data_IF_728542604378
#
_entry.id   IF_728542604378
#
_cell.length_a   1.000
_cell.length_b   1.000
_cell.length_c   1.000
_cell.angle_alpha   90.00
_cell.angle_beta   90.00
_cell.angle_gamma   90.00
#
_symmetry.space_group_name_H-M   'P 1'
#
loop_
_entity.id
_entity.type
_entity.pdbx_description
1 polymer ?
#
# COMPACT_ATOMS: atom_id res chain seq x y z
N UNK A 1 -61.87 46.49 -17.86
CA UNK A 1 -60.31 47.15 -16.89
C UNK A 1 -59.75 46.15 -16.13
N UNK A 2 -60.68 45.57 -14.96
CA UNK A 2 -60.56 44.77 -14.10
C UNK A 2 -59.89 43.44 -14.29
N UNK A 3 -60.41 42.38 -15.24
CA UNK A 3 -59.99 41.32 -15.62
C UNK A 3 -58.66 40.76 -16.37
N UNK A 4 -58.29 42.13 -16.98
CA UNK A 4 -56.68 42.17 -17.71
C UNK A 4 -55.61 42.42 -16.84
N UNK A 5 -55.84 42.89 -15.64
CA UNK A 5 -55.28 43.49 -14.21
C UNK A 5 -55.00 42.22 -13.70
N UNK A 6 -56.05 41.59 -13.11
CA UNK A 6 -56.04 40.04 -12.72
C UNK A 6 -55.25 39.03 -13.08
N UNK A 7 -55.17 38.93 -14.89
CA UNK A 7 -54.77 38.19 -15.41
C UNK A 7 -53.47 38.27 -15.30
N UNK A 8 -52.38 39.91 -15.81
CA UNK A 8 -51.61 40.01 -15.46
C UNK A 8 -50.46 39.59 -14.62
N UNK A 9 -51.46 40.23 -12.97
CA UNK A 9 -50.76 39.70 -11.86
C UNK A 9 -50.14 38.03 -11.55
N UNK A 10 -51.61 37.23 -12.26
CA UNK A 10 -51.60 35.97 -11.83
C UNK A 10 -50.56 35.21 -12.74
N UNK A 11 -49.87 35.92 -13.93
CA UNK A 11 -48.65 35.86 -15.00
C UNK A 11 -47.52 35.91 -14.44
N UNK A 12 -47.68 36.80 -13.73
CA UNK A 12 -46.10 37.88 -12.62
C UNK A 12 -45.80 36.60 -11.61
N UNK A 13 -46.91 36.74 -10.91
CA UNK A 13 -46.83 35.68 -9.76
C UNK A 13 -46.09 33.88 -10.29
N UNK A 14 -46.91 33.44 -11.48
CA UNK A 14 -46.32 31.89 -11.76
C UNK A 14 -45.18 32.61 -12.37
N UNK A 15 -44.63 33.30 -12.94
CA UNK A 15 -43.33 33.91 -13.21
C UNK A 15 -42.32 33.57 -11.81
N UNK A 16 -42.58 34.04 -11.26
CA UNK A 16 -42.11 34.54 -9.98
C UNK A 16 -42.12 32.85 -9.43
N UNK A 17 -43.18 32.35 -9.28
CA UNK A 17 -42.81 30.97 -8.56
C UNK A 17 -42.05 30.10 -9.13
N UNK A 18 -41.63 29.99 -10.52
CA UNK A 18 -41.07 29.43 -11.46
C UNK A 18 -39.20 29.83 -11.58
N UNK A 19 -39.59 31.28 -11.18
CA UNK A 19 -38.28 31.98 -10.88
C UNK A 19 -37.13 31.32 -9.64
N UNK A 20 -38.22 31.63 -8.63
CA UNK A 20 -37.89 30.88 -7.05
C UNK A 20 -37.54 29.46 -6.77
N UNK A 21 -38.16 28.41 -8.09
CA UNK A 21 -37.85 26.78 -8.20
C UNK A 21 -36.18 26.97 -8.73
N UNK A 22 -36.04 27.37 -9.91
CA UNK A 22 -35.40 27.49 -10.81
C UNK A 22 -33.89 27.66 -9.57
N UNK A 23 -34.01 29.14 -8.85
CA UNK A 23 -33.19 29.74 -8.34
C UNK A 23 -32.52 28.32 -7.03
N UNK A 24 -34.07 27.87 -6.52
CA UNK A 24 -33.36 26.97 -6.02
C UNK A 24 -32.63 25.43 -5.98
N UNK A 25 -33.17 25.43 -7.25
CA UNK A 25 -32.60 24.06 -7.57
C UNK A 25 -31.03 24.67 -7.99
N UNK A 26 -30.59 25.78 -8.91
CA UNK A 26 -29.30 25.96 -9.17
C UNK A 26 -28.53 26.05 -7.52
N UNK A 27 -29.01 26.59 -6.89
CA UNK A 27 -28.58 26.73 -5.05
C UNK A 27 -28.05 25.19 -4.48
N UNK A 28 -29.31 24.06 -5.32
CA UNK A 28 -29.06 23.20 -4.54
C UNK A 28 -27.92 22.59 -5.41
N UNK A 29 -27.70 22.45 -6.66
CA UNK A 29 -26.74 22.08 -7.77
C UNK A 29 -25.89 22.78 -7.65
N UNK A 30 -25.15 24.15 -6.77
CA UNK A 30 -24.19 24.55 -6.67
C UNK A 30 -23.74 23.86 -5.04
N UNK A 31 -24.43 23.73 -4.42
CA UNK A 31 -24.27 23.16 -3.14
C UNK A 31 -23.67 21.81 -3.24
N UNK A 32 -24.30 20.85 -4.19
CA UNK A 32 -24.10 19.61 -4.54
C UNK A 32 -22.67 19.42 -5.23
N UNK A 33 -22.46 20.72 -5.90
CA UNK A 33 -21.27 20.72 -6.67
C UNK A 33 -20.03 21.20 -5.93
N UNK A 34 -20.13 22.09 -4.82
CA UNK A 34 -19.07 22.27 -3.67
C UNK A 34 -19.18 21.13 -2.62
N UNK A 35 -20.03 20.34 -2.39
CA UNK A 35 -19.73 19.54 -1.82
C UNK A 35 -19.06 18.27 -2.59
N UNK A 36 -19.58 18.10 -3.65
CA UNK A 36 -18.39 17.43 -4.80
C UNK A 36 -17.06 17.92 -4.71
N UNK A 37 -16.63 19.00 -4.79
CA UNK A 37 -15.68 19.66 -4.68
C UNK A 37 -14.85 20.04 -3.83
N UNK A 38 -15.13 19.60 -2.34
CA UNK A 38 -14.36 18.80 -1.39
C UNK A 38 -14.26 17.70 -1.80
N UNK A 39 -13.39 17.36 -2.40
CA UNK A 39 -12.61 15.60 -2.96
C UNK A 39 -12.37 15.22 -2.08
N UNK A 40 -13.20 13.82 -1.96
CA UNK A 40 -12.89 12.92 -0.32
C UNK A 40 -11.14 13.10 -0.96
N UNK A 41 -9.80 13.25 -0.56
CA UNK A 41 -8.82 13.41 -0.66
C UNK A 41 -8.44 11.53 -0.14
N UNK A 42 -9.21 11.21 0.33
CA UNK A 42 -9.51 9.59 0.85
C UNK A 42 -8.25 8.76 0.27
N UNK A 43 -7.16 8.16 0.17
CA UNK A 43 -7.23 7.20 -0.05
C UNK A 43 -6.93 5.72 1.11
N UNK A 44 -7.32 4.85 0.34
CA UNK A 44 -7.91 3.26 0.82
C UNK A 44 -6.47 2.41 0.12
N UNK A 45 -5.61 1.51 0.72
CA UNK A 45 -5.05 0.92 0.02
C UNK A 45 -4.87 -0.13 0.61
N UNK A 46 -4.09 -1.45 0.43
CA UNK A 46 -4.12 -2.40 1.15
C UNK A 46 -2.34 -2.87 0.45
N UNK A 47 -1.72 -3.71 1.94
CA UNK A 47 -0.23 -3.93 2.18
C UNK A 47 -0.44 -5.14 2.26
N UNK A 48 -0.07 -6.02 1.21
CA UNK A 48 0.10 -7.60 1.09
C UNK A 48 1.57 -7.69 1.19
N UNK A 49 2.21 -8.74 1.83
CA UNK A 49 3.51 -8.76 2.37
C UNK A 49 4.04 -10.58 2.35
N UNK A 50 5.19 -10.61 2.05
CA UNK A 50 5.71 -12.03 2.32
C UNK A 50 4.48 -13.07 1.64
N UNK A 51 4.27 -13.25 0.63
CA UNK A 51 3.20 -14.19 0.26
C UNK A 51 4.13 -15.71 0.64
N UNK A 52 4.83 -15.44 -0.18
CA UNK A 52 5.60 -16.70 -0.05
C UNK A 52 4.90 -18.37 -0.93
N UNK A 53 4.03 -17.26 -2.24
CA UNK A 53 3.70 -18.45 -3.45
C UNK A 53 4.21 -19.19 -3.70
N UNK A 54 3.72 -20.44 -3.38
CA UNK A 54 4.30 -21.77 -3.69
C UNK A 54 3.31 -22.95 -3.85
N UNK A 55 3.51 -23.71 -5.12
CA UNK A 55 2.67 -24.74 -5.36
C UNK A 55 3.12 -26.16 -5.03
N UNK A 56 4.49 -26.43 -4.67
CA UNK A 56 5.00 -27.27 -4.56
C UNK A 56 5.89 -27.85 -3.38
N UNK A 57 6.01 -26.42 -2.58
CA UNK A 57 6.93 -26.96 -1.56
C UNK A 57 6.33 -27.24 -0.35
N UNK A 58 6.78 -27.85 0.29
CA UNK A 58 6.52 -28.44 2.03
C UNK A 58 6.00 -27.43 2.87
N UNK A 59 5.49 -27.19 3.84
CA UNK A 59 5.36 -26.25 4.91
C UNK A 59 6.86 -26.14 5.56
N UNK A 60 7.29 -25.63 6.13
CA UNK A 60 8.36 -25.03 7.03
C UNK A 60 7.99 -25.63 8.51
N UNK A 61 9.07 -25.39 9.54
CA UNK A 61 8.48 -25.32 10.99
C UNK A 61 7.90 -24.25 11.48
N UNK A 62 7.66 -22.91 10.46
CA UNK A 62 6.98 -21.55 10.83
C UNK A 62 6.20 -21.51 9.14
N UNK A 63 6.40 -21.76 8.50
CA UNK A 63 5.87 -21.41 6.71
C UNK A 63 5.19 -22.57 6.85
N UNK A 64 4.03 -21.78 6.72
CA UNK A 64 2.57 -22.54 6.09
C UNK A 64 2.57 -23.02 4.00
N UNK A 65 3.70 -22.73 3.63
CA UNK A 65 3.76 -22.82 2.34
C UNK A 65 2.26 -23.15 1.73
N UNK A 66 2.38 -25.02 1.68
CA UNK A 66 0.75 -25.15 0.87
C UNK A 66 -0.06 -25.00 0.94
N UNK A 67 -0.28 -23.51 1.84
CA UNK A 67 -1.29 -23.31 2.20
C UNK A 67 -1.51 -21.82 1.56
N UNK A 68 -0.02 -21.18 0.63
CA UNK A 68 0.16 -20.25 0.45
C UNK A 68 -0.84 -19.50 -0.80
N UNK A 69 -1.57 -20.58 -1.69
CA UNK A 69 -2.43 -20.28 -2.82
C UNK A 69 -3.72 -20.17 -2.22
N UNK A 70 -4.22 -20.49 -1.67
CA UNK A 70 -5.68 -20.60 -0.46
C UNK A 70 -5.85 -19.23 0.07
N UNK A 71 -4.38 -18.74 0.84
CA UNK A 71 -4.08 -17.34 2.04
C UNK A 71 -4.46 -16.44 1.03
N UNK A 72 -3.35 -16.20 -0.14
CA UNK A 72 -3.78 -15.12 -1.37
C UNK A 72 -5.22 -15.16 -2.01
N UNK A 73 -5.83 -16.39 -2.22
CA UNK A 73 -7.24 -16.16 -2.54
C UNK A 73 -8.18 -15.94 -1.79
N UNK A 74 -7.87 -15.87 0.02
CA UNK A 74 -8.72 -15.23 0.66
C UNK A 74 -8.98 -14.10 0.82
N UNK A 75 -7.13 -13.15 0.61
CA UNK A 75 -6.85 -11.85 0.92
C UNK A 75 -7.53 -11.08 -0.15
N UNK A 76 -7.82 -12.23 -1.70
CA UNK A 76 -8.23 -11.46 -2.65
C UNK A 76 -9.77 -11.13 -2.50
N UNK A 77 -10.21 -12.43 -2.27
CA UNK A 77 -11.18 -12.20 -1.60
C UNK A 77 -12.07 -10.89 -1.07
N UNK A 78 -10.95 -10.78 0.03
CA UNK A 78 -11.62 -9.95 1.40
C UNK A 78 -11.65 -8.56 0.78
N UNK A 79 -10.39 -8.20 0.35
CA UNK A 79 -10.04 -7.15 -0.61
C UNK A 79 -11.38 -6.68 -1.56
N UNK A 80 -11.72 -7.85 -2.20
CA UNK A 80 -12.78 -7.30 -3.56
C UNK A 80 -14.69 -7.13 -2.89
N UNK A 81 -14.33 -7.58 -1.79
CA UNK A 81 -15.77 -7.71 -0.88
C UNK A 81 -16.23 -6.88 0.26
N UNK A 82 -14.76 -6.03 0.55
CA UNK A 82 -15.24 -4.74 1.67
C UNK A 82 -14.14 -3.72 0.96
N UNK A 83 -14.19 -3.57 -0.22
CA UNK A 83 -13.60 -2.07 -1.25
C UNK A 83 -14.76 -1.25 -1.16
N UNK A 84 -14.36 -0.02 -1.52
CA UNK A 84 -13.43 -0.41 -2.76
C UNK A 84 -11.98 0.36 -2.39
N UNK A 85 -10.76 -0.09 -2.81
CA UNK A 85 -9.37 0.01 -2.88
C UNK A 85 -9.22 1.07 -3.70
N UNK A 86 -7.94 1.89 -3.74
CA UNK A 86 -7.56 2.49 -4.77
C UNK A 86 -6.73 1.82 -5.35
N UNK A 87 -5.77 0.85 -4.20
CA UNK A 87 -5.10 -0.07 -5.06
C UNK A 87 -4.29 -1.22 -4.01
N UNK A 88 -4.11 -2.40 -4.08
CA UNK A 88 -2.88 -3.01 -3.41
C UNK A 88 -1.74 -3.13 -3.40
N UNK A 89 -0.78 -2.97 -2.94
CA UNK A 89 0.99 -3.00 -3.08
C UNK A 89 1.49 -4.21 -2.16
N UNK A 90 1.93 -5.27 -2.80
CA UNK A 90 2.86 -6.35 -2.63
C UNK A 90 4.35 -6.24 -2.31
N UNK A 91 4.68 -5.97 -1.02
CA UNK A 91 5.62 -5.34 -0.66
C UNK A 91 6.79 -6.37 -0.60
N UNK A 92 6.71 -7.44 -1.27
CA UNK A 92 7.93 -8.64 -1.51
C UNK A 92 7.95 -9.64 -1.22
N UNK A 93 8.78 -10.43 -1.82
CA UNK A 93 8.66 -12.09 -1.20
C UNK A 93 7.37 -12.82 -1.66
N UNK A 94 7.15 -12.06 -3.37
CA UNK A 94 5.78 -13.05 -3.57
C UNK A 94 5.75 -14.70 -3.73
N UNK A 95 6.92 -14.84 -3.78
CA UNK A 95 6.87 -16.18 -4.33
C UNK A 95 8.42 -17.26 -3.00
N UNK A 96 8.23 -17.98 -2.76
CA UNK A 96 9.00 -18.91 -2.20
C UNK A 96 10.26 -18.57 -2.25
N UNK A 97 10.26 -19.58 -3.67
CA UNK A 97 11.85 -19.68 -4.32
C UNK A 97 11.81 -19.12 -5.75
N UNK A 98 12.68 -18.06 -6.28
CA UNK A 98 13.27 -17.64 -7.19
C UNK A 98 12.49 -18.46 -8.85
N UNK A 99 11.01 -18.73 -9.14
CA UNK A 99 10.80 -19.80 -10.43
C UNK A 99 9.46 -18.98 -10.65
N UNK A 100 9.79 -18.68 -12.67
CA UNK A 100 9.09 -17.79 -13.21
C UNK A 100 8.08 -18.16 -13.18
N UNK A 101 7.48 -20.09 -13.17
CA UNK A 101 6.38 -20.75 -12.68
C UNK A 101 5.83 -20.20 -11.75
N UNK A 102 6.02 -19.95 -10.54
CA UNK A 102 5.31 -19.40 -9.65
C UNK A 102 5.23 -18.56 -9.40
N UNK A 103 5.97 -17.20 -10.10
CA UNK A 103 5.98 -15.81 -10.19
C UNK A 103 4.35 -15.56 -11.21
N UNK A 104 4.52 -16.41 -12.32
CA UNK A 104 3.52 -16.34 -13.02
C UNK A 104 1.83 -16.94 -12.53
N UNK A 105 2.14 -17.94 -11.76
CA UNK A 105 1.12 -18.68 -11.13
C UNK A 105 0.35 -17.72 -9.81
N UNK A 106 1.35 -16.84 -8.90
CA UNK A 106 1.16 -15.94 -8.13
C UNK A 106 0.50 -14.42 -8.81
N UNK A 107 0.63 -14.23 -10.44
CA UNK A 107 0.24 -13.13 -10.81
C UNK A 107 -1.04 -13.56 -11.18
N UNK A 108 -1.42 -15.15 -11.61
CA UNK A 108 -2.65 -15.40 -12.16
C UNK A 108 -3.71 -15.68 -10.91
N UNK A 109 -3.76 -15.13 -9.38
CA UNK A 109 -3.95 -15.12 -8.67
C UNK A 109 -4.33 -13.76 -7.98
N UNK A 110 -3.36 -12.99 -8.10
CA UNK A 110 -3.53 -11.54 -7.71
C UNK A 110 -4.20 -10.87 -8.88
N UNK A 111 -3.81 -10.99 -10.22
CA UNK A 111 -4.95 -10.28 -11.29
C UNK A 111 -6.39 -10.55 -10.57
N UNK A 112 -7.07 -11.30 -10.18
CA UNK A 112 -8.39 -11.65 -9.52
C UNK A 112 -9.08 -9.99 -8.79
N UNK A 113 -8.06 -8.86 -8.57
CA UNK A 113 -8.70 -8.36 -7.70
C UNK A 113 -8.48 -7.20 -8.59
N UNK A 114 -10.04 -6.71 -8.14
CA UNK A 114 -10.88 -5.75 -8.70
C UNK A 114 -10.33 -4.51 -8.86
N UNK A 115 -9.32 -4.17 -8.52
CA UNK A 115 -8.29 -2.87 -7.70
C UNK A 115 -7.19 -3.14 -8.87
N UNK A 116 -6.19 -1.93 -9.52
CA UNK A 116 -4.99 -2.04 -9.64
C UNK A 116 -3.81 -2.49 -8.78
N UNK A 117 -2.56 -3.07 -8.76
CA UNK A 117 -2.00 -3.56 -7.83
C UNK A 117 -0.67 -3.27 -8.44
N UNK A 118 0.38 -3.20 -7.54
CA UNK A 118 1.32 -2.73 -7.87
C UNK A 118 2.53 -4.05 -6.93
N UNK A 119 3.63 -4.75 -7.20
CA UNK A 119 4.97 -4.94 -6.36
C UNK A 119 5.98 -4.44 -6.66
N UNK A 120 6.95 -4.98 -5.18
CA UNK A 120 8.19 -4.42 -5.21
C UNK A 120 8.51 -6.24 -5.38
N UNK A 121 10.21 -6.23 -5.56
CA UNK A 121 10.96 -7.76 -5.05
C UNK A 121 11.30 -7.65 -3.20
N UNK A 122 11.45 -8.89 -3.04
CA UNK A 122 11.77 -9.71 -2.19
C UNK A 122 13.35 -10.41 -2.72
N UNK A 123 13.65 -10.80 -1.19
CA UNK A 123 14.91 -11.37 -1.22
C UNK A 123 14.84 -12.86 -2.01
N UNK A 124 13.27 -13.33 -1.52
CA UNK A 124 13.10 -14.47 -1.92
C UNK A 124 12.18 -14.85 -3.50
N UNK A 125 12.48 -14.00 -3.86
CA UNK A 125 11.91 -13.45 -5.61
C UNK A 125 12.92 -13.65 -6.70
N UNK A 126 14.44 -13.02 -6.07
CA UNK A 126 15.31 -13.23 -6.77
C UNK A 126 16.50 -14.14 -6.97
N UNK A 127 17.10 -14.64 -8.00
CA UNK A 127 18.03 -15.99 -7.92
C UNK A 127 19.32 -14.88 -8.08
N UNK A 128 20.16 -15.46 -7.63
CA UNK A 128 21.55 -15.02 -8.01
C UNK A 128 21.97 -16.11 -9.14
N UNK A 129 22.29 -15.90 -9.99
CA UNK A 129 22.65 -16.67 -11.00
C UNK A 129 21.76 -18.00 -11.98
N UNK A 130 20.67 -17.37 -11.29
CA UNK A 130 19.25 -18.40 -11.55
C UNK A 130 18.60 -18.19 -12.62
N UNK A 131 17.38 -19.07 -12.56
CA UNK A 131 16.07 -18.71 -13.53
C UNK A 131 14.77 -17.43 -13.27
N UNK A 132 15.26 -16.74 -12.56
CA UNK A 132 14.41 -15.62 -12.28
C UNK A 132 15.40 -14.38 -11.79
N UNK A 133 16.41 -13.72 -12.59
CA UNK A 133 16.82 -12.65 -11.95
C UNK A 133 16.46 -11.23 -12.27
N UNK A 134 16.68 -10.23 -11.51
CA UNK A 134 15.92 -8.84 -11.75
C UNK A 134 14.94 -8.67 -12.69
N UNK A 135 16.02 -8.63 -13.50
CA UNK A 135 15.56 -8.21 -14.98
C UNK A 135 14.51 -9.31 -15.44
N UNK A 136 14.16 -10.33 -15.12
CA UNK A 136 13.64 -11.58 -15.78
C UNK A 136 12.19 -11.65 -15.27
N UNK A 137 12.45 -10.71 -13.42
CA UNK A 137 11.54 -10.67 -12.59
C UNK A 137 10.17 -9.36 -13.15
N UNK A 138 11.27 -8.60 -13.09
CA UNK A 138 10.84 -7.07 -14.05
C UNK A 138 10.31 -7.69 -15.08
N UNK A 139 10.39 -8.11 -16.43
CA UNK A 139 10.15 -8.59 -17.37
C UNK A 139 8.56 -9.05 -17.21
N UNK A 140 8.58 -9.98 -16.38
CA UNK A 140 7.02 -11.40 -16.17
C UNK A 140 6.40 -10.36 -15.53
N UNK A 141 6.74 -9.14 -14.69
CA UNK A 141 5.75 -8.58 -13.99
C UNK A 141 4.95 -7.32 -15.38
N UNK A 142 5.94 -6.68 -15.93
CA UNK A 142 5.54 -5.76 -16.70
C UNK A 142 4.82 -6.17 -18.19
N UNK A 143 4.92 -7.92 -18.34
CA UNK A 143 4.16 -8.63 -19.89
C UNK A 143 2.68 -8.98 -18.97
N UNK A 144 2.41 -9.32 -17.46
CA UNK A 144 1.46 -10.21 -17.09
C UNK A 144 0.60 -8.80 -15.70
N UNK A 145 1.06 -7.70 -15.73
CA UNK A 145 0.44 -6.88 -15.27
C UNK A 145 0.13 -5.59 -16.03
N UNK A 146 -1.17 -5.37 -16.25
CA UNK A 146 -1.39 -4.14 -16.78
C UNK A 146 -1.01 -2.39 -16.26
N UNK A 147 -0.67 -2.90 -15.03
CA UNK A 147 -0.43 -1.71 -14.20
C UNK A 147 1.06 -1.80 -13.94
N UNK A 148 1.70 -2.05 -14.67
CA UNK A 148 3.29 -2.07 -13.98
C UNK A 148 3.63 -2.06 -15.69
N UNK A 149 4.57 -1.26 -16.05
CA UNK A 149 5.57 -0.78 -17.08
C UNK A 149 6.09 0.10 -16.88
N UNK A 150 7.51 -0.75 -16.06
CA UNK A 150 8.36 -0.24 -15.42
C UNK A 150 9.71 -0.36 -16.45
N UNK A 151 11.25 0.96 -16.25
CA UNK A 151 12.13 0.40 -16.65
C UNK A 151 13.18 -0.24 -15.89
N UNK A 152 13.02 0.23 -14.75
CA UNK A 152 13.86 -0.76 -13.32
C UNK A 152 12.38 -1.23 -12.28
N UNK A 153 12.94 -1.57 -11.37
CA UNK A 153 12.40 -2.65 -10.53
C UNK A 153 12.16 -1.15 -9.26
N UNK A 154 12.98 -0.18 -8.97
CA UNK A 154 12.37 0.83 -8.64
C UNK A 154 11.87 2.02 -9.59
N UNK A 155 10.93 2.32 -8.99
CA UNK A 155 9.60 3.31 -10.13
C UNK A 155 8.83 3.78 -9.03
N UNK A 156 8.01 4.80 -9.62
CA UNK A 156 6.73 5.68 -8.73
C UNK A 156 5.75 5.78 -9.89
N UNK A 157 4.76 6.06 -9.38
CA UNK A 157 3.22 6.63 -10.10
C UNK A 157 2.87 7.43 -8.90
N UNK A 158 1.07 7.99 -9.21
CA UNK A 158 0.57 8.43 -8.46
C UNK A 158 -0.87 7.78 -8.90
N UNK A 159 -1.51 7.30 -7.41
CA UNK A 159 -2.30 6.67 -7.49
C UNK A 159 -3.53 7.56 -7.62
N UNK A 160 -3.57 8.50 -6.91
CA UNK A 160 -4.55 10.14 -7.26
C UNK A 160 -3.52 10.92 -6.52
N UNK A 161 -4.47 12.24 -7.27
CA UNK A 161 -4.15 13.57 -6.68
C UNK A 161 -3.58 14.12 -5.68
N UNK A 162 -2.53 14.61 -5.46
CA UNK A 162 -1.90 14.28 -4.24
C UNK A 162 -1.16 13.37 -3.11
N UNK A 163 -1.16 12.03 -4.12
CA UNK A 163 -0.14 10.97 -3.46
C UNK A 163 0.75 11.12 -4.25
N UNK A 164 1.73 10.73 -4.12
CA UNK A 164 2.65 9.86 -4.35
C UNK A 164 3.50 8.28 -4.24
N UNK A 165 3.07 7.31 -4.92
CA UNK A 165 4.10 5.89 -4.51
C UNK A 165 5.32 6.32 -5.05
N UNK A 166 6.65 5.94 -4.01
CA UNK A 166 7.68 5.76 -4.81
C UNK A 166 7.95 4.20 -4.51
N UNK A 167 8.35 2.99 -5.13
CA UNK A 167 8.81 2.08 -4.70
C UNK A 167 10.41 1.95 -5.17
N UNK A 168 11.30 1.13 -3.92
CA UNK A 168 12.47 1.00 -4.14
C UNK A 168 12.69 -0.69 -3.94
N UNK A 169 13.71 -1.00 -4.61
CA UNK A 169 14.49 -2.12 -5.11
C UNK A 169 15.97 -1.94 -3.62
N UNK A 170 15.55 -2.78 -2.74
CA UNK A 170 16.36 -2.90 -1.54
C UNK A 170 17.24 -4.45 -1.88
N UNK A 171 17.07 -5.28 -2.72
CA UNK A 171 17.63 -6.43 -2.74
C UNK A 171 19.03 -6.93 -3.05
N UNK A 172 19.62 -7.33 -2.70
CA UNK A 172 21.04 -7.59 -3.30
C UNK A 172 21.35 -8.90 -3.96
N UNK A 173 21.66 -8.69 -5.35
CA UNK A 173 21.63 -10.12 -6.05
C UNK A 173 22.84 -10.33 -6.51
N UNK A 174 24.60 -9.51 -6.36
CA UNK A 174 25.62 -10.10 -6.31
C UNK A 174 25.99 -11.22 -5.07
N UNK A 175 25.45 -11.34 -4.47
CA UNK A 175 25.69 -12.35 -2.96
C UNK A 175 24.63 -12.46 -2.44
N UNK A 176 24.66 -13.96 -1.68
CA UNK A 176 23.77 -14.89 -0.83
C UNK A 176 23.59 -13.93 0.81
N UNK A 177 22.39 -13.12 0.86
CA UNK A 177 22.11 -12.41 2.01
C UNK A 177 20.96 -12.28 1.83
N UNK A 178 20.28 -11.93 2.93
CA UNK A 178 18.78 -11.85 3.05
C UNK A 178 19.21 -10.19 3.80
N UNK A 179 20.49 -9.25 4.01
CA UNK A 179 20.54 -8.26 4.02
C UNK A 179 19.89 -7.17 2.45
N UNK A 180 19.18 -6.13 3.09
CA UNK A 180 19.39 -5.34 1.80
C UNK A 180 20.16 -4.17 1.49
N UNK A 181 19.97 -3.56 0.21
CA UNK A 181 21.02 -2.23 0.15
C UNK A 181 20.16 -1.69 -0.94
N UNK A 182 20.19 0.17 -0.58
CA UNK A 182 19.83 0.78 -1.81
C UNK A 182 21.32 1.34 -2.28
N UNK A 183 21.55 1.03 -3.61
CA UNK A 183 22.47 1.85 -4.62
C UNK A 183 22.35 3.37 -4.43
N UNK A 184 23.66 3.93 -5.04
CA UNK A 184 23.56 5.23 -5.08
C UNK A 184 22.94 5.90 -5.81
N UNK A 185 22.79 5.33 -7.17
CA UNK A 185 21.87 5.64 -8.44
C UNK A 185 20.17 5.86 -7.87
N UNK A 186 19.82 4.72 -7.55
CA UNK A 186 18.87 4.84 -6.47
C UNK A 186 18.12 6.09 -5.48
N UNK A 187 19.49 5.93 -4.59
CA UNK A 187 19.46 6.79 -3.66
C UNK A 187 18.99 8.51 -4.68
N UNK A 188 19.85 8.65 -5.79
CA UNK A 188 19.64 9.97 -6.19
C UNK A 188 18.86 10.18 -6.82
N UNK A 189 18.12 8.99 -7.56
CA UNK A 189 16.72 9.18 -7.76
C UNK A 189 15.68 9.23 -7.17
N UNK A 190 15.58 8.09 -5.94
CA UNK A 190 14.68 8.73 -5.09
C UNK A 190 14.83 10.26 -4.49
N UNK A 191 15.60 10.95 -4.32
CA UNK A 191 16.05 12.48 -3.77
C UNK A 191 15.64 13.08 -5.10
N UNK A 192 15.42 12.87 -6.45
CA UNK A 192 14.95 13.39 -7.58
C UNK A 192 12.94 13.20 -7.45
N UNK A 193 13.06 12.10 -6.64
CA UNK A 193 11.55 12.04 -6.55
C UNK A 193 10.65 12.74 -5.84
N UNK A 194 11.49 12.42 -4.18
CA UNK A 194 11.39 13.74 -3.34
C UNK A 194 10.84 15.03 -3.51
N UNK A 195 12.04 15.58 -4.21
CA UNK A 195 12.08 16.85 -4.65
C UNK A 195 11.22 17.35 -5.43
N UNK A 196 10.58 16.48 -6.63
CA UNK A 196 9.65 16.80 -7.48
C UNK A 196 8.17 16.57 -6.41
N UNK A 197 8.20 15.84 -5.75
CA UNK A 197 7.29 15.60 -4.97
C UNK A 197 6.52 15.83 -3.65
N UNK A 198 7.34 17.38 -3.13
CA UNK A 198 7.58 18.08 -1.92
C UNK A 198 5.93 18.22 -1.60
N UNK A 199 5.31 18.42 -2.20
CA UNK A 199 3.68 19.32 -1.93
C UNK A 199 2.57 17.31 -1.79
N UNK A 200 2.92 16.67 -1.87
CA UNK A 200 2.48 15.37 -1.98
C UNK A 200 2.40 14.48 -0.78
N UNK A 201 1.09 13.96 -0.48
CA UNK A 201 1.82 12.77 0.47
C UNK A 201 2.79 11.59 0.03
N UNK A 202 3.67 10.95 0.28
CA UNK A 202 4.49 10.05 -0.22
C UNK A 202 4.40 8.04 0.78
N UNK A 203 4.14 7.92 -0.29
CA UNK A 203 4.12 6.39 0.21
C UNK A 203 5.34 5.49 -0.39
N UNK A 204 6.43 5.60 0.84
CA UNK A 204 7.32 5.01 -0.31
C UNK A 204 7.46 3.41 0.61
N UNK A 205 8.32 2.35 -0.91
CA UNK A 205 7.55 1.08 -0.47
C UNK A 205 8.71 0.30 -0.66
N UNK A 206 9.10 -0.09 0.47
CA UNK A 206 10.80 -1.25 0.24
C UNK A 206 10.48 -2.55 0.86
N UNK A 207 10.98 -3.22 0.38
CA UNK A 207 11.15 -4.91 0.95
C UNK A 207 11.63 -5.10 2.35
N UNK A 208 12.84 -4.80 2.58
CA UNK A 208 14.12 -4.84 3.48
C UNK A 208 13.47 -3.46 4.31
N UNK A 209 13.60 -3.34 5.50
CA UNK A 209 12.73 -2.34 6.36
C UNK A 209 13.68 -1.18 6.76
N UNK A 210 13.79 0.07 6.52
CA UNK A 210 14.25 1.20 6.85
C UNK A 210 14.26 1.51 8.04
N UNK A 211 13.14 1.30 8.84
CA UNK A 211 13.38 1.19 10.61
C UNK A 211 12.95 -0.55 10.67
N UNK A 212 13.59 -0.79 11.10
CA UNK A 212 13.88 -2.33 11.68
C UNK A 212 12.78 -2.16 12.57
N UNK A 213 11.98 -3.23 13.02
CA UNK A 213 11.08 -3.94 14.05
C UNK A 213 11.59 -4.20 15.30
N UNK A 214 12.82 -5.04 15.16
CA UNK A 214 13.66 -5.42 15.72
C UNK A 214 15.41 -5.39 15.55
N UNK A 215 16.27 -5.48 16.22
CA UNK A 215 17.51 -5.57 15.57
C UNK A 215 17.82 -7.07 15.26
N UNK A 216 18.39 -6.60 14.08
CA UNK A 216 18.77 -8.37 13.05
C UNK A 216 19.82 -7.83 12.46
N UNK A 217 21.04 -9.01 13.02
CA UNK A 217 22.40 -8.90 12.00
C UNK A 217 22.36 -9.22 10.56
N UNK A 218 20.94 -9.72 10.17
CA UNK A 218 21.24 -11.00 8.59
C UNK A 218 19.85 -10.17 8.30
N UNK A 219 19.02 -9.40 8.87
CA UNK A 219 17.77 -8.84 7.68
C UNK A 219 17.73 -7.62 7.45
N UNK A 220 19.00 -6.51 8.12
CA UNK A 220 18.93 -5.21 8.03
C UNK A 220 18.81 -4.78 6.42
N UNK A 221 18.77 -3.44 6.52
CA UNK A 221 18.96 -2.72 5.04
C UNK A 221 20.56 -2.12 5.49
N UNK A 222 21.70 -2.64 4.71
CA UNK A 222 22.82 -1.86 5.34
C UNK A 222 23.60 -0.51 5.04
N UNK A 223 22.58 0.10 4.65
CA UNK A 223 22.66 1.97 4.62
C UNK A 223 21.45 2.29 4.97
N UNK A 224 20.39 2.08 5.93
CA UNK A 224 19.21 2.50 6.92
C UNK A 224 19.79 4.11 7.07
N UNK A 225 20.94 4.29 7.81
CA UNK A 225 21.08 5.79 8.38
C UNK A 225 20.81 6.89 7.31
N UNK A 226 21.35 6.02 6.08
CA UNK A 226 21.38 6.99 5.16
C UNK A 226 19.85 7.07 4.37
N UNK A 227 19.46 6.76 4.00
CA UNK A 227 17.92 6.82 3.25
C UNK A 227 17.55 7.73 4.79
N UNK A 228 17.16 7.25 5.93
CA UNK A 228 16.48 7.86 7.63
C UNK A 228 17.18 9.41 7.43
N UNK A 229 18.37 9.69 7.61
CA UNK A 229 18.72 10.89 6.87
C UNK A 229 18.76 12.06 5.57
N UNK A 230 18.12 11.18 4.93
CA UNK A 230 17.57 12.00 3.54
C UNK A 230 16.08 11.80 3.31
N UNK A 231 15.32 10.74 4.13
CA UNK A 231 13.86 11.15 4.12
C UNK A 231 13.40 12.54 5.54
N UNK A 232 14.87 12.52 6.59
CA UNK A 232 14.20 13.59 7.45
C UNK A 232 14.30 14.93 6.52
N UNK A 233 14.99 15.18 5.41
CA UNK A 233 14.85 16.70 4.77
C UNK A 233 13.59 17.20 4.38
N UNK A 234 12.62 16.45 4.87
CA UNK A 234 11.52 16.10 4.00
C UNK A 234 10.39 16.75 4.73
N UNK A 235 9.38 17.68 4.45
CA UNK A 235 8.53 18.33 5.57
C UNK A 235 6.90 17.41 5.35
N UNK A 236 6.95 17.06 4.29
CA UNK A 236 5.85 16.38 3.72
C UNK A 236 5.34 14.94 4.35
N UNK A 237 4.33 14.69 4.15
CA UNK A 237 3.86 13.23 4.96
C UNK A 237 4.67 12.19 4.76
N UNK A 238 5.41 11.18 5.21
CA UNK A 238 6.02 9.92 4.27
C UNK A 238 5.50 9.19 5.09
N UNK A 239 5.03 7.66 4.36
CA UNK A 239 4.63 6.70 4.95
C UNK A 239 5.22 5.63 4.21
N UNK A 240 5.82 4.64 5.20
CA UNK A 240 6.96 3.40 4.80
C UNK A 240 6.39 2.30 4.74
N UNK A 241 5.89 1.46 3.70
CA UNK A 241 5.35 0.14 3.66
C UNK A 241 6.81 -0.97 3.22
N UNK A 242 6.72 -1.80 5.01
CA UNK A 242 7.90 -2.14 4.63
C UNK A 242 8.02 -3.84 5.17
N UNK A 243 8.21 -4.89 4.44
CA UNK A 243 8.13 -6.67 4.92
C UNK A 243 9.15 -6.97 5.53
N UNK A 244 9.61 -8.11 5.37
CA UNK A 244 10.44 -9.04 5.17
C UNK A 244 10.76 -9.68 6.76
N UNK A 245 10.46 -8.91 7.68
CA UNK A 245 10.50 -9.45 9.37
C UNK A 245 9.35 -10.43 9.42
N UNK A 246 8.12 -10.54 9.03
CA UNK A 246 7.16 -11.24 8.83
C UNK A 246 6.45 -10.75 10.36
N UNK A 247 6.40 -9.45 10.53
CA UNK A 247 6.03 -8.68 11.80
C UNK A 247 5.26 -8.17 11.60
N UNK A 248 3.80 -7.92 12.80
CA UNK A 248 3.09 -6.24 13.11
C UNK A 248 3.51 -5.32 13.83
N UNK A 249 4.43 -4.32 13.09
CA UNK A 249 4.62 -3.17 13.85
C UNK A 249 4.52 -1.87 13.10
N UNK A 250 4.15 -1.35 13.87
CA UNK A 250 3.35 0.25 13.13
C UNK A 250 4.25 1.67 14.26
N UNK A 251 4.48 2.90 13.72
CA UNK A 251 5.58 3.42 14.54
C UNK A 251 5.57 4.87 14.17
N UNK A 252 5.77 5.62 14.37
CA UNK A 252 5.92 7.33 14.11
C UNK A 252 7.39 7.93 14.03
N UNK A 253 7.36 8.58 13.44
CA UNK A 253 8.70 9.32 13.81
C UNK A 253 8.58 10.81 12.66
N UNK A 254 8.40 11.95 13.64
CA UNK A 254 8.13 12.91 13.16
C UNK A 254 7.16 12.83 12.23
N UNK A 255 6.98 13.38 10.75
CA UNK A 255 6.26 13.44 9.75
C UNK A 255 6.44 12.16 8.92
N UNK A 256 7.01 11.19 9.49
CA UNK A 256 7.21 9.82 9.00
C UNK A 256 6.75 8.53 9.75
N UNK A 257 5.84 7.61 8.79
CA UNK A 257 5.01 6.70 9.59
C UNK A 257 5.71 5.55 9.06
N UNK A 258 6.02 4.21 9.77
CA UNK A 258 6.78 3.12 9.23
C UNK A 258 5.84 2.14 9.85
N UNK A 259 5.33 1.01 8.54
CA UNK A 259 3.97 0.22 9.00
C UNK A 259 5.31 -1.12 8.20
N UNK A 260 5.41 -2.39 9.23
CA UNK A 260 5.76 -3.60 8.96
C UNK A 260 4.15 -4.49 8.86
N UNK A 261 4.34 -4.99 7.57
CA UNK A 261 3.41 -6.25 7.57
C UNK A 261 3.76 -7.60 7.38
N UNK A 262 2.86 -8.66 8.38
CA UNK A 262 3.04 -9.61 8.54
C UNK A 262 3.33 -10.12 7.00
N UNK A 263 3.78 -11.66 7.56
CA UNK A 263 3.45 -12.43 6.24
C UNK A 263 2.37 -13.10 6.10
N UNK A 264 1.89 -13.72 4.92
CA UNK A 264 0.33 -14.78 4.43
C UNK A 264 0.50 -15.85 4.97
N UNK A 265 2.21 -16.79 5.22
CA UNK A 265 2.51 -18.16 5.55
C UNK A 265 3.01 -18.05 6.46
N UNK A 266 3.03 -16.99 7.65
CA UNK A 266 3.29 -17.26 9.09
C UNK A 266 2.11 -16.52 9.97
N UNK A 267 1.91 -17.17 11.09
CA UNK A 267 1.12 -16.20 12.35
C UNK A 267 1.56 -14.35 12.05
N UNK A 268 0.50 -13.73 12.42
CA UNK A 268 -0.60 -14.00 12.42
C UNK A 268 -1.79 -14.53 10.85
N UNK A 269 -0.98 -14.64 9.97
CA UNK A 269 -1.84 -15.16 8.23
C UNK A 269 -2.42 -13.84 7.79
N UNK A 270 -1.80 -12.21 8.15
CA UNK A 270 -2.51 -11.33 7.80
C UNK A 270 -2.03 -10.33 6.99
N UNK A 271 -2.69 -9.29 6.73
CA UNK A 271 -2.15 -8.05 5.46
C UNK A 271 -2.92 -6.80 6.50
N UNK A 272 -2.38 -5.78 5.76
CA UNK A 272 -2.69 -4.36 6.43
C UNK A 272 -3.39 -3.59 5.78
N UNK A 273 -4.99 -3.01 6.00
CA UNK A 273 -5.55 -2.32 5.55
C UNK A 273 -4.96 -0.77 6.08
N UNK A 274 -4.90 0.45 4.86
CA UNK A 274 -4.21 1.69 5.32
C UNK A 274 -5.19 2.68 5.07
N UNK A 275 -5.66 3.71 5.73
CA UNK A 275 -6.37 4.79 4.69
C UNK A 275 -5.65 5.97 5.23
N UNK A 276 -5.82 7.34 4.40
CA UNK A 276 -5.27 7.81 4.20
C UNK A 276 -5.80 9.11 4.20
N UNK A 277 -5.84 10.12 5.20
CA UNK A 277 -6.93 10.85 4.81
C UNK A 277 -6.09 12.41 5.11
N UNK A 278 -5.77 13.00 3.46
CA UNK A 278 -4.88 14.27 3.82
C UNK A 278 -5.89 15.71 3.27
N UNK A 279 -5.31 16.75 4.18
CA UNK A 279 -5.99 18.31 3.56
C UNK A 279 -4.96 18.86 4.13
N UNK A 280 -5.14 20.25 4.02
CA UNK A 280 -4.04 21.34 4.08
C UNK A 280 -3.38 21.80 5.44
N UNK A 281 -3.90 21.21 6.74
CA UNK A 281 -3.68 21.23 7.83
C UNK A 281 -3.17 20.06 8.47
N UNK A 282 -3.76 18.75 8.12
CA UNK A 282 -2.36 17.41 8.74
C UNK A 282 -3.20 16.49 7.90
N UNK A 283 -2.44 15.39 7.74
CA UNK A 283 -2.81 13.74 7.56
C UNK A 283 -3.04 12.93 8.09
N UNK A 284 -3.45 12.25 8.20
CA UNK A 284 -4.61 10.85 9.26
C UNK A 284 -4.33 9.87 8.25
N UNK A 285 -3.45 9.15 9.02
CA UNK A 285 -3.23 7.41 8.59
C UNK A 285 -3.85 6.38 8.99
N UNK A 286 -5.29 5.43 9.23
CA UNK A 286 -6.03 4.66 10.10
C UNK A 286 -4.96 3.74 9.45
N UNK A 287 -4.57 2.72 10.21
CA UNK A 287 -3.45 1.32 10.14
C UNK A 287 -4.19 0.14 10.65
N UNK A 288 -5.16 -0.85 9.82
CA UNK A 288 -5.77 -1.53 10.62
C UNK A 288 -5.06 -3.24 10.31
N UNK A 289 -4.92 -3.97 11.05
CA UNK A 289 -4.60 -5.60 10.67
C UNK A 289 -5.56 -6.15 10.34
N UNK A 290 -5.94 -7.27 9.13
CA UNK A 290 -6.71 -7.82 8.64
C UNK A 290 -6.17 -9.54 8.60
N UNK A 291 -6.74 -10.02 9.33
CA UNK A 291 -6.52 -11.91 9.59
C UNK A 291 -7.02 -12.20 8.49
N UNK A 292 -6.51 -13.16 7.61
CA UNK A 292 -7.39 -14.35 7.15
C UNK A 292 -8.28 -15.20 7.64
N UNK A 293 -9.03 -15.40 6.91
CA UNK A 293 -9.95 -15.81 7.01
C UNK A 293 -9.82 -17.74 7.22
N UNK A 294 -8.73 -18.35 7.13
CA UNK A 294 -8.98 -20.00 7.31
C UNK A 294 -7.70 -20.11 8.78
N UNK A 295 -8.97 -19.98 9.50
CA UNK A 295 -8.18 -19.78 11.40
C UNK A 295 -7.98 -21.08 11.74
N UNK A 296 -8.32 -22.26 10.91
CA UNK A 296 -7.10 -23.57 10.90
C UNK A 296 -5.76 -23.38 11.21
N UNK A 297 -5.73 -23.07 9.77
CA UNK A 297 -4.23 -22.19 9.54
C UNK A 297 -3.46 -21.19 10.47
N UNK A 298 -4.25 -20.21 10.61
CA UNK A 298 -3.96 -19.16 12.08
C UNK A 298 -3.85 -20.01 13.31
N UNK A 299 -4.65 -21.25 13.89
CA UNK A 299 -4.44 -21.59 14.77
C UNK A 299 -3.10 -22.82 14.90
N UNK A 300 -2.59 -23.10 13.74
CA UNK A 300 -1.82 -24.09 13.80
C UNK A 300 -0.47 -23.13 13.34
N UNK A 301 -0.71 -21.86 12.72
CA UNK A 301 0.66 -21.41 12.64
C UNK A 301 1.12 -20.43 13.86
N UNK A 302 -0.09 -19.90 15.00
CA UNK A 302 -0.06 -19.97 16.31
C UNK A 302 1.11 -20.57 17.03
N UNK A 303 0.79 -22.03 17.06
CA UNK A 303 1.17 -23.06 17.62
C UNK A 303 2.52 -23.12 17.17
N UNK A 304 2.80 -23.01 16.29
CA UNK A 304 4.37 -23.10 15.77
C UNK A 304 5.48 -22.09 16.21
N UNK A 305 5.02 -20.85 16.42
CA UNK A 305 5.68 -20.39 16.88
C UNK A 305 5.64 -19.99 18.37
N UNK A 306 6.27 -20.79 19.18
CA UNK A 306 6.99 -20.87 20.35
C UNK A 306 7.90 -19.24 20.61
N UNK A 307 7.10 -18.51 21.28
CA UNK A 307 7.75 -16.96 22.27
C UNK A 307 7.73 -16.29 21.13
N UNK A 308 6.81 -16.28 20.03
CA UNK A 308 6.75 -14.97 18.96
C UNK A 308 5.84 -14.49 19.04
N UNK A 309 5.20 -14.16 20.33
CA UNK A 309 4.78 -13.15 20.62
C UNK A 309 4.69 -12.19 20.00
N UNK A 310 6.08 -11.23 19.72
CA UNK A 310 6.64 -10.31 19.61
C UNK A 310 6.34 -9.75 17.65
N UNK A 311 6.02 -10.87 17.15
CA UNK A 311 5.91 -11.21 15.59
C UNK A 311 4.00 -10.65 15.22
N UNK A 312 3.54 -10.71 16.49
CA UNK A 312 1.69 -10.29 16.16
C UNK A 312 1.69 -8.73 16.52
N UNK A 313 2.98 -8.32 17.38
CA UNK A 313 2.74 -7.09 17.95
C UNK A 313 1.85 -6.73 18.73
N UNK A 314 1.81 -5.35 19.54
CA UNK A 314 0.66 -5.21 20.28
C UNK A 314 -0.44 -4.67 19.65
N UNK A 315 -1.69 -4.30 20.93
CA UNK A 315 -3.05 -3.67 20.04
C UNK A 315 -2.73 -2.67 19.46
N UNK A 316 -1.95 -1.69 19.82
CA UNK A 316 -1.30 -0.13 18.78
C UNK A 316 -0.58 -0.67 17.42
N UNK A 317 0.39 -1.68 17.67
CA UNK A 317 0.77 -2.15 16.72
C UNK A 317 -0.04 -2.38 15.57
N UNK A 318 -1.63 -3.44 15.78
CA UNK A 318 -2.12 -3.98 15.12
C UNK A 318 -3.24 -3.22 14.20
N UNK A 319 -3.68 -1.85 14.96
CA UNK A 319 -4.81 -0.71 14.72
C UNK A 319 -4.18 -0.01 15.60
N UNK A 320 -4.09 1.49 14.79
CA UNK A 320 -3.72 2.74 15.36
C UNK A 320 -4.38 3.61 13.93
N UNK A 321 -4.43 4.81 14.94
CA UNK A 321 -3.88 5.62 13.85
C UNK A 321 -3.17 7.26 14.19
N UNK A 322 -2.78 7.67 13.14
CA UNK A 322 -0.96 8.74 13.43
C UNK A 322 -1.68 9.76 12.80
N UNK A 323 -1.42 10.82 12.90
CA UNK A 323 -2.00 12.13 12.76
C UNK A 323 -0.73 12.87 12.16
N UNK A 324 -0.23 13.71 11.14
CA UNK A 324 0.94 14.31 10.75
C UNK A 324 0.45 15.86 10.50
N UNK A 325 0.89 17.10 11.29
CA UNK A 325 0.42 18.16 10.93
C UNK A 325 1.05 18.53 9.78
N UNK A 326 0.45 18.97 8.13
CA UNK A 326 1.26 19.45 7.18
C UNK A 326 1.41 21.00 7.46
N UNK A 327 2.76 20.84 7.77
CA UNK A 327 3.45 22.51 7.64
C UNK A 327 2.75 22.87 6.11
N UNK A 328 2.13 24.24 6.53
CA UNK A 328 2.08 25.33 5.06
C UNK A 328 3.44 25.88 4.82
N UNK A 329 4.06 25.54 3.59
CA UNK A 329 5.12 26.33 2.82
C UNK A 329 4.08 27.57 1.69
#
# INVERSE_FOLDING_TARGET
MRKKAYKKEKKESFFQKIFNIMLTLFIAFAISNQMSTAANNNLRLAQVSDVHFSTFEENTSYKFLKKSPQLLDDVVFQINTSGPYDFVMFTGDLVNKPKSSELLKFISHASLLNCPWYAINGNHDIAIDGPLTKNEFRKILNSHNRFMSNSELYYSFSPKKGYRVICLDSIIDYKLTSNGEINKEQLDWLKEQLDKYRKDVIILCTHVPIEEPYPSANHKLNNDDELKKLLRNYTNPIIVLQGHYHCVRAKQKDNIIYISSPSLVTFPNAFRVININSNKKRTVVDVFLKETNLKDVQSRSKLRLFGVESLYGNDFDRNTTFEIKNNKE
#
